data_IF_306324701553
#
_entry.id   IF_306324701553
#
_cell.length_a   1.000
_cell.length_b   1.000
_cell.length_c   1.000
_cell.angle_alpha   90.00
_cell.angle_beta   90.00
_cell.angle_gamma   90.00
#
_symmetry.space_group_name_H-M   'P 1'
#
loop_
_entity.id
_entity.type
_entity.pdbx_description
1 polymer ?
#
# COMPACT_ATOMS: atom_id res chain seq x y z
N UNK A 1 -27.85 -2.04 -24.39
CA UNK A 1 -28.04 -3.62 -24.84
C UNK A 1 -27.11 -4.62 -24.24
N UNK A 2 -26.01 -4.19 -23.63
CA UNK A 2 -25.20 -5.67 -23.10
C UNK A 2 -25.16 -5.46 -21.64
N UNK A 3 -25.37 -4.41 -20.85
CA UNK A 3 -25.38 -4.40 -19.11
C UNK A 3 -26.64 -5.36 -19.34
N UNK A 4 -27.83 -4.75 -19.94
CA UNK A 4 -28.93 -5.71 -19.81
C UNK A 4 -29.15 -7.08 -20.05
N UNK A 5 -27.95 -7.59 -20.84
CA UNK A 5 -28.18 -8.79 -20.78
C UNK A 5 -26.81 -9.80 -20.09
N UNK A 6 -25.98 -8.95 -19.49
CA UNK A 6 -25.53 -9.40 -18.23
C UNK A 6 -26.17 -9.47 -17.24
N UNK A 7 -27.00 -8.71 -16.63
CA UNK A 7 -28.35 -8.54 -16.11
C UNK A 7 -29.07 -9.76 -15.80
N UNK A 8 -29.14 -10.02 -17.14
CA UNK A 8 -30.47 -11.20 -17.39
C UNK A 8 -29.57 -12.79 -17.03
N UNK A 9 -28.11 -12.69 -17.19
CA UNK A 9 -27.86 -14.11 -17.25
C UNK A 9 -26.96 -14.02 -15.90
N UNK A 10 -26.86 -13.11 -14.78
CA UNK A 10 -26.34 -13.22 -13.51
C UNK A 10 -27.32 -12.98 -12.66
N UNK A 11 -28.51 -12.58 -12.63
CA UNK A 11 -29.28 -11.91 -11.77
C UNK A 11 -28.72 -10.67 -11.21
N UNK A 12 -29.35 -9.94 -10.65
CA UNK A 12 -29.55 -8.06 -9.89
C UNK A 12 -29.97 -8.68 -8.48
N UNK A 13 -28.74 -7.96 -7.77
CA UNK A 13 -28.40 -6.65 -7.75
C UNK A 13 -26.58 -7.25 -8.43
N UNK A 14 -26.04 -6.87 -9.21
CA UNK A 14 -24.53 -7.40 -9.69
C UNK A 14 -23.74 -6.02 -10.04
N UNK A 15 -22.66 -5.70 -9.55
CA UNK A 15 -21.32 -4.79 -10.00
C UNK A 15 -20.66 -5.45 -11.13
N UNK A 16 -20.41 -4.34 -11.92
CA UNK A 16 -20.02 -4.38 -13.46
C UNK A 16 -18.63 -3.50 -13.62
N UNK A 17 -17.74 -4.46 -13.83
CA UNK A 17 -16.76 -3.63 -13.87
C UNK A 17 -15.78 -3.62 -15.57
N UNK A 18 -15.74 -2.28 -16.20
CA UNK A 18 -15.02 -2.34 -17.30
C UNK A 18 -13.88 -2.62 -17.47
N UNK A 19 -13.11 -3.60 -17.78
CA UNK A 19 -11.99 -3.79 -18.19
C UNK A 19 -10.95 -2.59 -19.01
N UNK A 20 -11.99 -1.88 -20.02
CA UNK A 20 -11.07 -0.80 -21.06
C UNK A 20 -10.78 -0.04 -20.00
N UNK A 21 -12.01 1.01 -19.70
CA UNK A 21 -11.98 1.69 -18.85
C UNK A 21 -10.53 2.23 -17.58
N UNK A 22 -10.47 0.64 -16.95
CA UNK A 22 -9.38 0.28 -15.95
C UNK A 22 -7.89 1.02 -17.10
N UNK A 23 -7.85 0.34 -17.98
CA UNK A 23 -6.75 0.17 -18.88
C UNK A 23 -6.75 1.60 -19.48
N UNK A 24 -7.38 2.52 -19.56
CA UNK A 24 -7.83 3.93 -19.75
C UNK A 24 -7.01 4.69 -18.67
N UNK A 25 -7.65 4.15 -17.39
CA UNK A 25 -7.20 5.23 -16.48
C UNK A 25 -5.56 4.81 -15.63
N UNK A 26 -4.97 3.30 -15.93
CA UNK A 26 -3.98 3.58 -16.14
C UNK A 26 -2.90 3.94 -16.70
N UNK A 27 -3.46 3.67 -18.47
CA UNK A 27 -2.73 5.06 -19.38
C UNK A 27 -2.44 5.87 -19.42
N UNK A 28 -3.48 6.89 -18.42
CA UNK A 28 -3.12 8.34 -18.13
C UNK A 28 -2.31 8.72 -17.16
N UNK A 29 -1.61 7.37 -16.27
CA UNK A 29 -0.66 7.59 -15.31
C UNK A 29 0.46 7.47 -15.60
N UNK A 30 1.01 6.93 -16.60
CA UNK A 30 2.12 6.77 -17.92
C UNK A 30 3.22 7.32 -17.79
N UNK A 31 3.38 8.85 -17.33
CA UNK A 31 4.01 9.51 -16.85
C UNK A 31 4.91 9.01 -15.80
N UNK A 32 4.37 8.33 -15.15
CA UNK A 32 5.23 7.77 -13.59
C UNK A 32 5.61 6.68 -13.76
N UNK A 33 7.08 6.58 -13.37
CA UNK A 33 7.48 6.08 -13.37
C UNK A 33 6.91 4.32 -12.38
N UNK A 34 6.24 4.18 -11.66
CA UNK A 34 5.52 3.37 -10.98
C UNK A 34 4.68 3.86 -10.61
N UNK A 35 3.07 2.89 -11.13
CA UNK A 35 2.13 3.04 -10.75
C UNK A 35 1.77 1.81 -9.55
N UNK A 36 0.46 2.68 -8.23
CA UNK A 36 0.55 1.31 -7.41
C UNK A 36 -0.79 1.69 -7.11
N UNK A 37 -1.78 0.56 -7.08
CA UNK A 37 -2.66 0.53 -6.83
C UNK A 37 -3.33 0.14 -5.31
N UNK A 38 -3.58 1.34 -4.91
CA UNK A 38 -4.58 0.93 -3.35
C UNK A 38 -5.49 0.36 -3.44
N UNK A 39 -5.25 -1.45 -3.18
CA UNK A 39 -6.13 -2.10 -3.15
C UNK A 39 -7.03 -2.31 -2.29
N UNK A 40 -7.41 -1.43 -1.19
CA UNK A 40 -7.76 -1.18 -0.28
C UNK A 40 -9.85 -0.61 -1.21
N UNK A 41 -9.57 -0.39 -2.72
CA UNK A 41 -10.39 0.31 -3.14
C UNK A 41 -11.45 -1.04 -3.42
N UNK A 42 -10.66 -1.63 -4.43
CA UNK A 42 -10.93 -3.41 -4.83
C UNK A 42 -10.13 -4.34 -4.63
N UNK A 43 -10.48 -4.93 -3.46
CA UNK A 43 -9.43 -6.55 -3.20
C UNK A 43 -10.00 -7.35 -4.15
N UNK A 44 -11.00 -7.61 -5.68
CA UNK A 44 -11.24 -8.81 -6.01
C UNK A 44 -10.00 -9.16 -7.22
N UNK A 45 -9.63 -10.57 -7.14
CA UNK A 45 -8.70 -11.29 -7.75
C UNK A 45 -8.71 -10.93 -8.98
N UNK A 46 -9.74 -10.75 -9.98
CA UNK A 46 -10.07 -10.90 -11.17
C UNK A 46 -9.68 -9.07 -11.59
N UNK A 47 -10.02 -8.15 -10.68
CA UNK A 47 -9.70 -6.34 -10.62
C UNK A 47 -7.44 -6.54 -10.72
N UNK A 48 -7.37 -7.86 -9.15
CA UNK A 48 -5.90 -7.62 -9.17
C UNK A 48 -4.70 -8.20 -10.13
N UNK A 49 -5.37 -8.99 -10.95
CA UNK A 49 -4.52 -9.99 -11.99
C UNK A 49 -4.60 -8.87 -13.02
N UNK A 50 -5.57 -7.94 -13.39
CA UNK A 50 -5.51 -6.59 -14.57
C UNK A 50 -4.82 -5.76 -14.32
N UNK A 51 -4.84 -5.44 -13.08
CA UNK A 51 -3.67 -4.65 -12.64
C UNK A 51 -2.13 -5.06 -12.80
N UNK A 52 -1.77 -6.00 -12.70
CA UNK A 52 -0.80 -7.23 -12.66
C UNK A 52 -0.07 -6.89 -14.46
N UNK A 53 -1.17 -7.55 -15.29
CA UNK A 53 -1.33 -7.74 -16.59
C UNK A 53 -0.94 -6.20 -16.99
N UNK A 54 -1.94 -5.29 -16.47
CA UNK A 54 -1.00 -3.54 -17.15
C UNK A 54 0.37 -3.34 -16.23
N UNK A 55 0.75 -4.25 -15.70
CA UNK A 55 2.54 -3.90 -14.82
C UNK A 55 2.39 -2.95 -14.09
N UNK A 56 1.22 -2.70 -12.96
CA UNK A 56 0.57 -2.08 -11.96
C UNK A 56 1.16 -2.58 -10.63
N UNK A 57 1.81 -2.18 -9.38
CA UNK A 57 1.99 -2.91 -8.57
C UNK A 57 0.80 -2.63 -7.40
N UNK A 58 0.89 -3.23 -6.37
CA UNK A 58 -0.06 -2.70 -5.06
C UNK A 58 0.35 -2.74 -4.02
N UNK A 59 -0.01 -1.96 -3.33
CA UNK A 59 -0.34 -1.83 -1.75
C UNK A 59 -1.22 -1.96 -0.83
N UNK A 60 -0.85 -2.73 -0.17
CA UNK A 60 -2.16 -3.66 0.89
C UNK A 60 -1.69 -2.80 2.14
N UNK A 61 -2.95 -2.87 2.81
CA UNK A 61 -3.10 -2.28 4.18
C UNK A 61 -3.59 -3.33 5.19
N UNK A 62 -3.65 -4.73 5.04
CA UNK A 62 -4.20 -5.71 6.13
C UNK A 62 -3.42 -7.23 5.19
N UNK A 63 -3.50 -8.01 6.19
CA UNK A 63 -3.01 -9.18 6.18
C UNK A 63 -3.41 -9.89 5.34
N UNK A 64 -5.07 -9.47 5.22
CA UNK A 64 -6.01 -10.12 3.74
C UNK A 64 -5.67 -9.38 2.25
N UNK A 65 -5.15 -8.42 2.78
CA UNK A 65 -4.77 -7.85 1.26
C UNK A 65 -3.57 -8.36 0.62
N UNK A 66 -2.90 -8.45 1.97
CA UNK A 66 -1.09 -9.15 1.32
C UNK A 66 -1.45 -10.90 0.52
N UNK A 67 -2.71 -11.57 1.36
CA UNK A 67 -2.63 -12.72 0.97
C UNK A 67 -3.63 -12.59 -0.49
N UNK A 68 -4.36 -11.72 -0.77
CA UNK A 68 -4.84 -11.48 -2.11
C UNK A 68 -4.15 -10.78 -3.02
N UNK A 69 -3.34 -10.15 -2.85
CA UNK A 69 -2.21 -9.62 -3.66
C UNK A 69 -1.42 -10.51 -3.90
N UNK A 70 -0.73 -11.81 -2.99
CA UNK A 70 -0.28 -12.94 -3.50
C UNK A 70 -0.66 -14.09 -4.33
N UNK A 71 -2.02 -14.11 -4.13
CA UNK A 71 -3.13 -15.15 -4.98
C UNK A 71 -3.22 -14.37 -6.45
N UNK A 72 -3.38 -12.88 -6.59
CA UNK A 72 -3.20 -12.52 -7.91
C UNK A 72 -2.16 -12.44 -8.38
N UNK A 73 -0.79 -12.93 -7.94
CA UNK A 73 0.41 -13.28 -8.26
C UNK A 73 1.54 -11.79 -8.09
N UNK A 74 1.14 -11.17 -7.60
CA UNK A 74 2.35 -10.31 -6.68
C UNK A 74 3.13 -10.54 -6.14
N UNK A 75 4.19 -10.38 -5.63
CA UNK A 75 5.47 -10.83 -4.72
C UNK A 75 6.56 -9.14 -4.24
N UNK A 76 7.43 -9.54 -3.63
CA UNK A 76 8.04 -8.28 -3.23
C UNK A 76 9.39 -8.61 -3.29
N UNK A 77 9.94 -9.32 -4.95
CA UNK A 77 11.64 -9.86 -4.94
C UNK A 77 12.01 -8.66 -5.64
N UNK A 78 11.27 -8.15 -6.49
CA UNK A 78 11.98 -6.61 -7.04
C UNK A 78 12.53 -5.38 -5.97
N UNK A 79 13.79 -6.08 -5.95
CA UNK A 79 14.36 -4.47 -4.75
C UNK A 79 13.95 -3.09 -5.31
N UNK A 80 13.85 -2.44 -6.06
CA UNK A 80 13.81 -1.16 -7.05
C UNK A 80 12.34 -1.08 -6.80
N UNK A 81 11.40 -1.69 -7.05
CA UNK A 81 9.88 -1.50 -7.36
C UNK A 81 9.08 -2.71 -6.99
N UNK A 82 8.95 -3.16 -5.68
CA UNK A 82 8.39 -4.29 -5.47
C UNK A 82 7.16 -4.15 -5.95
N UNK A 83 6.64 -5.79 -6.24
CA UNK A 83 5.28 -5.77 -6.62
C UNK A 83 3.92 -5.60 -5.53
N UNK A 84 4.36 -5.72 -4.31
CA UNK A 84 3.61 -5.55 -3.16
C UNK A 84 4.49 -4.93 -2.54
N UNK A 85 3.95 -4.13 -1.67
CA UNK A 85 4.00 -3.52 -0.31
C UNK A 85 3.18 -3.39 0.74
N UNK A 86 3.45 -2.81 2.49
CA UNK A 86 2.48 -2.92 3.05
C UNK A 86 2.64 -1.72 3.67
N UNK A 87 1.12 -1.31 3.49
CA UNK A 87 0.80 0.28 4.55
C UNK A 87 -0.23 0.54 5.15
N UNK A 88 0.51 0.06 6.28
CA UNK A 88 -0.67 0.47 7.63
C UNK A 88 -0.58 0.82 8.54
N UNK A 89 -1.08 1.36 9.60
CA UNK A 89 -1.07 2.22 10.49
C UNK A 89 -1.05 1.22 11.50
N UNK A 90 -1.19 -0.03 11.67
CA UNK A 90 -1.11 -1.18 12.87
C UNK A 90 -0.51 -2.28 12.15
N UNK A 91 0.50 -2.82 13.06
CA UNK A 91 1.58 -3.95 12.53
C UNK A 91 1.05 -5.01 13.87
N UNK A 92 -0.02 -6.03 13.58
CA UNK A 92 -0.01 -6.94 14.58
C UNK A 92 0.81 -7.97 14.20
N UNK A 93 0.85 -9.20 15.43
CA UNK A 93 1.57 -10.09 15.26
C UNK A 93 1.59 -11.07 14.67
N UNK A 94 0.28 -11.18 13.55
CA UNK A 94 -0.25 -12.36 12.15
C UNK A 94 1.05 -11.34 11.26
N UNK A 95 0.55 -10.28 10.86
CA UNK A 95 1.05 -9.62 9.87
C UNK A 95 1.95 -9.42 9.41
N UNK A 96 3.53 -8.96 10.79
CA UNK A 96 4.40 -9.11 11.38
C UNK A 96 5.13 -10.19 10.53
N UNK A 97 4.82 -11.42 11.27
CA UNK A 97 5.35 -12.58 10.97
C UNK A 97 5.23 -12.84 9.33
N UNK A 98 3.95 -12.41 8.59
CA UNK A 98 3.83 -12.61 6.80
C UNK A 98 4.35 -11.84 6.80
N UNK A 99 5.23 -10.61 6.78
CA UNK A 99 6.40 -9.69 6.54
C UNK A 99 7.46 -10.13 6.37
N UNK A 100 7.57 -10.08 7.46
CA UNK A 100 8.81 -11.06 7.63
C UNK A 100 9.37 -12.08 6.69
N UNK A 101 8.19 -12.83 6.88
CA UNK A 101 8.87 -14.53 6.10
C UNK A 101 8.68 -14.19 4.45
N UNK A 102 8.42 -12.99 4.33
CA UNK A 102 8.16 -13.05 3.11
C UNK A 102 9.09 -11.50 2.33
N UNK A 103 9.56 -10.73 3.05
CA UNK A 103 10.35 -9.93 2.89
C UNK A 103 9.70 -8.72 2.31
N UNK A 104 8.35 -9.22 2.61
CA UNK A 104 7.39 -7.14 2.16
C UNK A 104 7.70 -6.14 2.54
N UNK A 105 8.84 -5.49 1.85
CA UNK A 105 8.43 -3.32 2.26
C UNK A 105 7.45 -2.99 2.67
N UNK A 106 7.98 -2.00 4.08
CA UNK A 106 6.78 -1.75 4.82
C UNK A 106 6.37 -0.30 4.72
N UNK A 107 5.75 0.65 4.37
CA UNK A 107 6.01 1.91 4.92
C UNK A 107 4.90 2.30 6.04
N UNK A 108 6.46 2.12 7.20
CA UNK A 108 6.12 3.12 8.43
C UNK A 108 5.68 4.22 8.93
N UNK A 109 4.77 4.06 9.23
CA UNK A 109 3.80 5.51 9.54
C UNK A 109 3.89 5.55 11.23
N UNK A 110 5.22 5.11 12.29
CA UNK A 110 5.30 5.49 13.18
C UNK A 110 6.67 5.08 13.56
N UNK A 111 7.04 5.60 14.42
CA UNK A 111 8.79 5.44 15.06
C UNK A 111 8.65 3.66 16.10
N UNK A 112 7.44 3.61 16.91
CA UNK A 112 7.21 2.23 17.12
C UNK A 112 6.99 1.20 16.18
N UNK A 113 6.65 0.91 14.94
CA UNK A 113 6.51 0.49 13.93
C UNK A 113 7.75 -0.05 13.66
N UNK A 114 8.58 1.52 13.44
CA UNK A 114 9.64 0.94 12.75
C UNK A 114 10.82 0.12 14.08
N UNK A 115 10.70 0.36 15.59
CA UNK A 115 11.43 -0.14 16.52
C UNK A 115 10.46 -1.92 16.41
N UNK A 116 9.38 -2.26 16.20
CA UNK A 116 8.72 -3.37 16.19
C UNK A 116 9.43 -4.08 15.21
N UNK A 117 9.26 -3.74 14.02
CA UNK A 117 9.77 -4.58 12.76
C UNK A 117 11.50 -4.97 12.91
N UNK A 118 12.20 -3.65 13.43
CA UNK A 118 13.67 -3.68 13.24
C UNK A 118 13.83 -4.48 14.70
N UNK A 119 13.29 -4.93 15.52
CA UNK A 119 13.60 -6.06 16.48
C UNK A 119 13.03 -7.28 16.06
N UNK A 120 11.95 -7.55 15.01
CA UNK A 120 11.68 -8.59 14.21
C UNK A 120 12.80 -9.13 12.76
N UNK A 121 12.77 -8.30 12.36
CA UNK A 121 13.50 -8.24 11.05
C UNK A 121 14.80 -7.48 10.90
N UNK A 122 15.89 -7.47 11.21
CA UNK A 122 17.23 -6.44 11.24
C UNK A 122 17.48 -6.29 9.54
N UNK A 123 17.51 -5.53 8.92
CA UNK A 123 17.91 -5.02 7.46
C UNK A 123 16.63 -5.35 7.02
N UNK A 124 15.38 -5.38 7.38
CA UNK A 124 14.18 -5.00 6.68
C UNK A 124 14.14 -3.96 5.82
N UNK A 125 13.81 -4.11 4.77
CA UNK A 125 13.24 -2.70 3.65
C UNK A 125 12.03 -1.77 4.30
N UNK A 126 11.90 -0.34 4.82
CA UNK A 126 11.06 0.06 4.92
C UNK A 126 11.24 1.56 4.14
N UNK A 127 10.12 1.82 3.99
CA UNK A 127 9.40 3.21 3.71
C UNK A 127 8.95 4.30 4.94
N UNK A 128 9.35 5.43 4.87
CA UNK A 128 9.00 6.53 6.34
C UNK A 128 7.71 7.21 5.42
N UNK A 129 6.84 7.01 5.76
CA UNK A 129 5.71 7.56 5.98
C UNK A 129 5.22 8.64 6.56
N UNK A 130 5.51 10.34 5.91
CA UNK A 130 5.89 11.48 6.15
C UNK A 130 4.53 12.09 6.61
N UNK A 131 4.37 12.66 7.79
CA UNK A 131 3.14 13.51 8.10
C UNK A 131 3.81 15.41 7.59
N UNK A 132 3.49 15.80 6.29
CA UNK A 132 4.14 16.87 5.95
C UNK A 132 3.96 18.38 7.29
N UNK A 133 2.51 17.92 7.99
CA UNK A 133 2.35 19.07 8.72
C UNK A 133 1.16 19.92 8.17
N UNK A 134 0.58 19.19 6.62
CA UNK A 134 -0.83 19.74 5.91
C UNK A 134 -1.63 18.76 5.82
N UNK A 135 -2.75 19.17 4.93
CA UNK A 135 -3.26 17.91 4.24
C UNK A 135 -4.68 18.78 3.52
N UNK A 136 -5.07 18.11 2.61
CA UNK A 136 -6.37 18.17 1.77
C UNK A 136 -7.16 17.08 1.34
N UNK A 137 -7.89 16.78 3.28
CA UNK A 137 -9.42 15.50 2.93
C UNK A 137 -10.20 16.85 2.11
N UNK A 138 -10.98 15.86 1.83
CA UNK A 138 -12.65 16.67 1.57
C UNK A 138 -13.29 17.05 2.67
N UNK A 139 -12.90 16.65 4.26
CA UNK A 139 -13.66 16.98 5.56
C UNK A 139 -12.12 16.78 5.86
N UNK A 140 -12.55 17.33 7.23
CA UNK A 140 -11.58 17.20 8.73
C UNK A 140 -11.54 15.60 8.56
N UNK A 141 -12.69 14.93 8.27
CA UNK A 141 -12.32 13.38 8.95
C UNK A 141 -11.60 13.11 7.89
N UNK A 142 -11.62 13.31 6.97
CA UNK A 142 -10.76 12.36 5.47
C UNK A 142 -9.33 13.13 5.28
N UNK A 143 -9.25 13.97 6.44
CA UNK A 143 -7.92 14.67 6.07
C UNK A 143 -6.79 13.83 7.05
N UNK A 144 -5.93 13.25 5.99
CA UNK A 144 -4.29 12.60 6.26
C UNK A 144 -3.17 12.97 6.31
N UNK A 145 -3.54 14.59 6.31
CA UNK A 145 -1.95 15.09 7.11
C UNK A 145 -2.42 16.06 7.86
N UNK A 146 -1.10 16.83 8.23
CA UNK A 146 -1.72 17.75 9.32
C UNK A 146 -1.66 17.56 10.74
N UNK A 147 -1.18 18.86 11.50
CA UNK A 147 -1.25 18.67 13.39
C UNK A 147 -2.01 17.13 14.07
N UNK A 148 -2.97 17.59 13.30
CA UNK A 148 -4.27 16.46 14.29
C UNK A 148 -4.18 15.39 13.40
N UNK A 149 -3.48 14.99 12.24
CA UNK A 149 -3.75 13.50 12.09
C UNK A 149 -2.66 12.79 12.42
N UNK A 150 -3.47 11.14 12.80
CA UNK A 150 -2.86 10.60 13.53
C UNK A 150 -2.00 9.44 12.45
N UNK A 151 -1.91 10.19 11.40
CA UNK A 151 -1.26 9.28 9.97
C UNK A 151 0.11 9.79 9.86
N UNK A 152 1.26 8.98 9.71
CA UNK A 152 2.67 8.81 9.37
C UNK A 152 3.25 9.71 10.46
N UNK A 153 4.84 9.62 10.42
CA UNK A 153 5.67 10.17 11.54
C UNK A 153 6.09 11.89 11.08
N UNK A 154 5.29 12.77 12.16
CA UNK A 154 5.72 13.88 12.02
C UNK A 154 6.96 14.51 11.58
N UNK A 155 7.00 15.51 10.64
CA UNK A 155 7.86 15.82 10.03
C UNK A 155 9.20 16.33 10.73
N UNK A 156 9.16 16.99 12.00
CA UNK A 156 10.06 17.51 13.24
C UNK A 156 10.42 15.60 13.84
N UNK A 157 10.04 14.65 14.22
CA UNK A 157 10.14 13.51 14.13
C UNK A 157 11.17 12.57 13.61
N UNK A 158 11.85 13.53 12.35
CA UNK A 158 12.47 12.59 11.19
C UNK A 158 13.58 12.15 12.03
N UNK A 159 14.55 12.92 12.44
CA UNK A 159 15.78 12.83 13.55
C UNK A 159 15.43 11.48 14.10
N UNK A 160 14.93 11.04 15.17
CA UNK A 160 14.36 10.09 15.83
C UNK A 160 14.01 9.37 15.19
N UNK A 161 13.47 9.25 14.05
CA UNK A 161 13.01 7.83 12.86
C UNK A 161 14.58 7.24 12.25
N UNK A 162 14.73 8.06 11.81
CA UNK A 162 16.29 7.89 11.11
C UNK A 162 17.62 7.31 12.20
N UNK A 163 17.56 8.29 13.23
CA UNK A 163 17.65 7.16 14.52
C UNK A 163 18.17 6.17 15.01
N UNK A 164 16.81 5.39 14.80
CA UNK A 164 15.94 4.15 15.60
C UNK A 164 16.00 3.61 14.17
N UNK A 165 16.19 3.83 12.95
CA UNK A 165 16.60 3.36 11.82
C UNK A 165 18.12 2.61 11.81
N UNK A 166 18.71 3.38 11.83
CA UNK A 166 19.99 3.15 12.15
C UNK A 166 20.42 1.75 13.28
N UNK A 167 19.62 2.25 14.03
CA UNK A 167 19.80 1.54 15.80
C UNK A 167 19.24 -0.16 15.44
N UNK A 168 18.27 -0.01 14.94
CA UNK A 168 17.74 -1.17 14.40
C UNK A 168 17.83 -1.88 13.23
N UNK A 169 18.98 -1.72 12.72
CA UNK A 169 19.77 -2.00 11.29
C UNK A 169 18.79 -2.36 10.22
N UNK A 170 17.92 -1.02 10.46
CA UNK A 170 16.78 -1.56 9.04
C UNK A 170 17.03 -0.65 7.80
N UNK A 171 16.74 -1.21 6.38
CA UNK A 171 17.22 -0.77 5.25
C UNK A 171 16.11 0.10 4.84
N UNK A 172 15.98 1.61 5.30
CA UNK A 172 15.27 3.45 4.36
C UNK A 172 15.60 2.56 2.95
N UNK A 173 14.63 2.42 2.22
CA UNK A 173 14.48 2.63 0.68
C UNK A 173 13.65 3.46 0.11
N UNK A 174 12.84 4.74 0.93
CA UNK A 174 11.84 5.76 0.23
C UNK A 174 11.40 6.66 1.66
N UNK A 175 10.74 7.90 0.75
CA UNK A 175 10.07 8.38 1.59
C UNK A 175 8.56 8.28 1.02
N UNK A 176 7.33 8.07 1.99
CA UNK A 176 5.83 8.12 1.13
C UNK A 176 5.60 9.48 1.76
N UNK A 177 4.47 10.53 1.19
CA UNK A 177 3.41 11.09 1.71
C UNK A 177 1.69 10.21 1.23
N UNK A 178 1.16 10.60 2.26
CA UNK A 178 -0.41 11.14 1.75
C UNK A 178 -0.90 11.74 2.23
N UNK A 179 -1.90 13.10 1.59
CA UNK A 179 -2.45 14.25 1.77
C UNK A 179 -4.01 14.07 1.80
#
# INVERSE_FOLDING_TARGET
AQLRAIALANGTPLWVYDAATIRERIASLRSFDVIRYAQKANSNLHVLRLMREQGVRVDAVSLGEIERAQAAGFDSRDAHAPGLVLTADLLDHATLAKVVADGIPVNAGSIDMLRQLGAASPGHRVWLRINPGFGHGHSNKTNTGGEHSKHGIWHGDLDEALGVIRAQGLKLVGLHMHI
#
